data_IF_416873615693
#
_entry.id   IF_416873615693
#
_cell.length_a   1.000
_cell.length_b   1.000
_cell.length_c   1.000
_cell.angle_alpha   90.00
_cell.angle_beta   90.00
_cell.angle_gamma   90.00
#
_symmetry.space_group_name_H-M   'P 1'
#
loop_
_entity.id
_entity.type
_entity.pdbx_description
1 polymer ?
#
# COMPACT_ATOMS: atom_id res chain seq x y z
N UNK A 1 -1.04 24.93 -28.40
CA UNK A 1 -1.03 26.41 -28.10
C UNK A 1 -2.65 26.58 -28.21
N UNK A 2 -3.38 25.97 -26.98
CA UNK A 2 -4.79 26.38 -26.60
C UNK A 2 -4.94 27.37 -25.27
N UNK A 3 -5.12 28.32 -25.56
CA UNK A 3 -5.93 29.95 -24.81
C UNK A 3 -7.34 29.61 -24.56
N UNK A 4 -7.33 28.62 -23.13
CA UNK A 4 -8.63 29.09 -22.89
C UNK A 4 -8.80 30.17 -21.58
N UNK A 5 -9.44 30.80 -22.52
CA UNK A 5 -10.14 32.39 -21.95
C UNK A 5 -11.46 31.82 -20.98
N UNK A 6 -11.57 32.08 -19.83
CA UNK A 6 -12.96 31.81 -18.97
C UNK A 6 -13.57 32.86 -19.59
N UNK A 7 -14.86 31.84 -19.40
CA UNK A 7 -16.55 32.59 -19.55
C UNK A 7 -16.92 32.06 -18.64
N UNK A 8 -17.90 32.90 -17.94
CA UNK A 8 -19.08 32.63 -16.50
C UNK A 8 -20.23 32.74 -17.75
N UNK A 9 -21.19 31.44 -16.77
CA UNK A 9 -22.20 31.98 -16.96
C UNK A 9 -23.49 32.48 -18.41
N UNK A 10 -24.37 31.98 -18.89
CA UNK A 10 -25.50 32.04 -18.45
C UNK A 10 -26.56 31.03 -19.93
N UNK A 11 -27.61 30.26 -19.61
CA UNK A 11 -28.06 29.24 -19.33
C UNK A 11 -29.06 28.26 -20.57
N UNK A 12 -29.38 26.70 -20.71
CA UNK A 12 -30.54 26.31 -20.97
C UNK A 12 -30.09 25.95 -22.69
N UNK A 13 -30.23 24.96 -23.28
CA UNK A 13 -30.83 24.37 -24.87
C UNK A 13 -30.57 22.98 -24.61
N UNK A 14 -31.69 22.38 -24.87
CA UNK A 14 -31.99 20.73 -25.41
C UNK A 14 -31.20 19.84 -26.43
N UNK A 15 -31.19 18.48 -26.14
CA UNK A 15 -29.79 18.05 -26.63
C UNK A 15 -29.90 18.17 -28.28
N UNK A 16 -28.67 18.23 -29.13
CA UNK A 16 -28.97 17.71 -30.50
C UNK A 16 -28.32 16.64 -30.43
N UNK A 17 -28.71 15.63 -31.27
CA UNK A 17 -27.93 14.25 -32.12
C UNK A 17 -26.54 14.16 -32.20
N UNK A 18 -25.89 12.99 -31.98
CA UNK A 18 -24.69 12.77 -32.59
C UNK A 18 -24.68 12.66 -33.89
N UNK A 19 -25.10 13.13 -34.63
CA UNK A 19 -25.40 12.88 -36.37
C UNK A 19 -24.87 13.66 -37.17
N UNK A 20 -24.51 15.06 -36.48
CA UNK A 20 -24.43 16.44 -37.47
C UNK A 20 -22.63 16.40 -37.14
N UNK A 21 -22.10 15.59 -36.30
CA UNK A 21 -20.35 15.99 -36.30
C UNK A 21 -19.53 15.44 -37.36
N UNK A 22 -19.73 14.59 -38.09
CA UNK A 22 -19.47 13.35 -39.27
C UNK A 22 -19.22 14.40 -40.33
N UNK A 23 -19.76 15.40 -40.91
CA UNK A 23 -19.51 15.47 -42.46
C UNK A 23 -18.92 16.94 -42.53
N UNK A 24 -17.96 17.36 -41.02
CA UNK A 24 -17.34 18.40 -40.64
C UNK A 24 -15.46 18.48 -41.08
N UNK A 25 -15.44 16.72 -41.26
CA UNK A 25 -14.34 16.03 -41.07
C UNK A 25 -13.92 15.76 -42.51
N UNK A 26 -14.72 15.87 -43.59
CA UNK A 26 -13.95 15.53 -44.70
C UNK A 26 -13.74 16.95 -46.14
N UNK A 27 -13.89 17.94 -45.64
CA UNK A 27 -13.61 19.33 -46.80
C UNK A 27 -12.16 19.86 -46.42
N UNK A 28 -11.47 19.72 -45.25
CA UNK A 28 -9.91 20.23 -45.54
C UNK A 28 -8.92 18.76 -45.63
N UNK A 29 -9.13 18.41 -46.30
CA UNK A 29 -8.02 17.71 -47.23
C UNK A 29 -7.69 18.02 -48.64
N UNK A 30 -8.11 19.10 -48.99
CA UNK A 30 -7.87 19.32 -50.47
C UNK A 30 -8.23 20.70 -50.49
N UNK A 31 -6.86 21.48 -50.52
CA UNK A 31 -6.69 22.50 -51.60
C UNK A 31 -5.54 23.58 -51.28
N UNK A 32 -4.47 23.25 -51.99
CA UNK A 32 -3.07 23.81 -51.97
C UNK A 32 -3.63 25.20 -53.10
N UNK A 33 -3.16 26.46 -52.97
CA UNK A 33 -2.40 27.56 -53.45
C UNK A 33 -3.92 28.36 -54.38
N UNK A 34 -3.71 29.80 -53.75
CA UNK A 34 -4.34 30.69 -54.21
C UNK A 34 -3.76 31.91 -53.01
N UNK A 35 -3.47 32.77 -53.36
CA UNK A 35 -2.69 34.05 -52.38
C UNK A 35 -4.00 34.99 -52.53
N UNK A 36 -4.35 35.53 -51.53
CA UNK A 36 -4.99 36.96 -51.11
C UNK A 36 -4.83 37.65 -49.61
N UNK A 37 -3.62 38.27 -49.25
CA UNK A 37 -4.15 39.78 -49.91
C UNK A 37 -4.55 40.96 -48.59
N UNK A 38 -3.69 41.16 -47.67
CA UNK A 38 -3.93 42.46 -46.85
C UNK A 38 -4.89 42.53 -45.39
N UNK A 39 -4.31 43.30 -44.64
CA UNK A 39 -5.02 43.57 -43.93
C UNK A 39 -5.84 42.68 -42.55
N UNK A 40 -4.27 43.27 -42.00
CA UNK A 40 -4.79 43.35 -40.35
C UNK A 40 -3.62 43.87 -39.47
N UNK A 41 -3.18 44.97 -38.36
CA UNK A 41 -2.37 45.40 -38.04
C UNK A 41 -0.94 44.84 -37.39
N UNK A 42 0.16 45.14 -37.56
CA UNK A 42 1.12 45.27 -36.50
C UNK A 42 1.23 45.75 -34.91
N UNK A 43 1.11 44.71 -34.24
CA UNK A 43 1.81 44.56 -33.19
C UNK A 43 2.83 43.55 -32.69
N UNK A 44 3.92 44.08 -31.83
CA UNK A 44 4.96 43.57 -31.29
C UNK A 44 5.15 42.71 -30.86
N UNK A 45 5.61 41.29 -31.31
CA UNK A 45 5.62 40.43 -29.68
C UNK A 45 7.01 39.57 -30.51
N UNK A 46 7.91 39.51 -29.71
CA UNK A 46 9.70 38.75 -29.39
C UNK A 46 9.53 37.33 -29.56
N UNK A 47 9.57 36.68 -30.22
CA UNK A 47 9.94 35.44 -30.06
C UNK A 47 11.11 34.86 -30.42
N UNK A 48 12.20 34.27 -29.22
CA UNK A 48 13.34 34.00 -29.62
C UNK A 48 12.85 32.89 -29.81
N UNK A 49 13.49 32.51 -31.16
CA UNK A 49 13.45 30.97 -31.81
C UNK A 49 14.37 30.14 -30.90
N UNK A 50 14.61 29.42 -30.47
CA UNK A 50 15.71 28.10 -30.26
C UNK A 50 15.79 27.09 -31.05
N UNK A 51 16.40 27.30 -32.19
CA UNK A 51 16.55 26.04 -32.92
C UNK A 51 17.38 24.95 -32.70
N UNK A 52 16.59 23.92 -32.57
CA UNK A 52 17.07 22.37 -31.97
C UNK A 52 17.22 21.80 -33.34
N UNK A 53 18.30 21.40 -33.07
CA UNK A 53 18.79 21.26 -34.48
C UNK A 53 18.14 18.64 -34.21
N UNK A 54 17.65 18.53 -35.49
CA UNK A 54 17.74 17.11 -35.44
C UNK A 54 18.99 16.51 -35.74
N UNK A 55 18.96 15.12 -34.90
CA UNK A 55 20.20 14.04 -35.14
C UNK A 55 19.89 13.69 -36.33
N UNK A 56 20.71 13.32 -37.17
CA UNK A 56 20.69 12.51 -38.66
C UNK A 56 20.31 10.98 -38.37
N UNK A 57 19.45 10.79 -39.21
CA UNK A 57 19.05 9.42 -39.80
C UNK A 57 19.81 8.63 -40.60
N UNK A 58 20.41 7.77 -39.61
CA UNK A 58 21.46 6.58 -40.13
C UNK A 58 20.55 5.49 -40.85
N UNK A 59 20.55 5.22 -42.35
CA UNK A 59 19.69 4.67 -43.14
C UNK A 59 20.63 3.09 -42.87
N UNK A 60 19.94 1.88 -42.48
CA UNK A 60 20.22 0.73 -43.04
C UNK A 60 19.25 -0.48 -43.37
N UNK A 61 18.89 -0.39 -44.88
CA UNK A 61 17.77 -0.98 -45.34
C UNK A 61 17.95 -2.85 -44.56
N UNK A 62 16.84 -3.43 -43.46
CA UNK A 62 17.08 -4.59 -43.66
C UNK A 62 15.92 -5.39 -44.84
N UNK A 63 16.57 -6.21 -45.52
CA UNK A 63 15.99 -6.84 -46.91
C UNK A 63 14.54 -7.62 -46.09
N UNK A 64 13.50 -7.05 -46.72
CA UNK A 64 12.48 -8.50 -46.43
C UNK A 64 13.02 -9.98 -47.24
N UNK A 65 13.38 -11.11 -46.76
CA UNK A 65 12.95 -12.08 -47.20
C UNK A 65 13.02 -13.71 -46.39
N UNK A 66 11.54 -13.74 -46.63
CA UNK A 66 11.21 -15.57 -45.92
C UNK A 66 12.24 -16.31 -46.36
N UNK A 67 12.75 -17.20 -44.99
CA UNK A 67 13.24 -18.62 -45.55
C UNK A 67 12.84 -19.31 -43.99
N UNK A 68 12.48 -20.59 -44.09
CA UNK A 68 11.82 -21.48 -43.14
C UNK A 68 13.23 -21.70 -41.95
N UNK A 69 12.05 -22.50 -40.81
CA UNK A 69 12.98 -23.26 -39.74
C UNK A 69 13.64 -24.27 -40.13
N UNK A 70 14.41 -24.25 -39.19
CA UNK A 70 15.40 -25.47 -38.96
C UNK A 70 16.82 -25.17 -38.53
N UNK A 71 17.68 -25.79 -37.48
CA UNK A 71 18.61 -25.86 -36.84
C UNK A 71 19.31 -24.28 -36.57
N UNK A 72 19.53 -23.99 -35.25
CA UNK A 72 20.65 -23.14 -34.42
C UNK A 72 20.24 -23.62 -33.24
N UNK A 73 20.33 -25.21 -32.78
CA UNK A 73 20.43 -25.34 -30.89
C UNK A 73 21.78 -26.33 -30.96
N UNK A 74 23.23 -25.60 -30.77
CA UNK A 74 24.18 -26.00 -30.40
C UNK A 74 25.28 -25.24 -29.77
N UNK A 75 25.12 -24.04 -30.25
CA UNK A 75 26.22 -22.97 -29.40
C UNK A 75 25.52 -21.93 -28.76
N UNK A 76 24.87 -21.97 -27.93
CA UNK A 76 23.72 -21.64 -26.82
C UNK A 76 24.26 -21.56 -25.37
N UNK A 77 25.43 -23.08 -25.26
CA UNK A 77 26.03 -23.45 -23.85
C UNK A 77 27.26 -23.25 -23.26
N UNK A 78 27.53 -22.07 -24.28
CA UNK A 78 29.22 -21.61 -23.49
C UNK A 78 29.34 -20.46 -23.79
N UNK A 79 28.35 -19.35 -23.42
CA UNK A 79 28.39 -17.86 -22.93
C UNK A 79 27.57 -17.72 -22.00
N UNK A 80 27.63 -18.82 -20.58
CA UNK A 80 27.05 -18.26 -19.32
C UNK A 80 27.56 -18.55 -18.17
N UNK A 81 28.55 -17.52 -17.99
CA UNK A 81 29.35 -17.37 -17.43
C UNK A 81 29.39 -16.12 -17.10
N UNK A 82 28.72 -15.12 -16.31
CA UNK A 82 29.24 -13.98 -15.84
C UNK A 82 28.13 -13.00 -16.26
N UNK A 83 26.39 -13.61 -16.33
CA UNK A 83 24.96 -12.48 -16.54
C UNK A 83 24.97 -12.41 -14.89
N UNK A 84 24.95 -11.48 -14.44
CA UNK A 84 24.78 -11.26 -12.87
C UNK A 84 23.05 -11.53 -12.48
N UNK A 85 23.24 -12.03 -11.24
CA UNK A 85 21.16 -12.60 -10.72
C UNK A 85 20.30 -11.51 -10.59
N UNK A 86 19.80 -11.72 -11.95
CA UNK A 86 18.81 -10.69 -12.16
C UNK A 86 17.07 -11.40 -11.27
N UNK A 87 17.61 -10.52 -10.02
CA UNK A 87 16.56 -10.53 -8.87
C UNK A 87 14.77 -10.33 -10.09
N UNK A 88 13.85 -11.54 -9.73
CA UNK A 88 12.48 -11.18 -10.22
C UNK A 88 12.20 -9.75 -9.67
N UNK A 89 11.64 -9.45 -10.41
CA UNK A 89 10.58 -7.64 -9.71
C UNK A 89 10.30 -8.16 -8.64
N UNK A 90 9.75 -7.47 -7.49
CA UNK A 90 9.19 -6.83 -6.23
C UNK A 90 7.78 -6.99 -6.37
N UNK A 91 7.50 -6.23 -7.48
CA UNK A 91 6.04 -6.37 -8.39
C UNK A 91 5.90 -6.00 -9.87
N UNK A 92 4.89 -6.90 -10.00
CA UNK A 92 4.95 -7.17 -11.26
C UNK A 92 3.74 -6.27 -11.77
N UNK A 93 3.46 -5.38 -13.40
CA UNK A 93 2.55 -4.63 -13.73
C UNK A 93 2.54 -5.34 -14.95
N UNK A 94 1.39 -5.38 -15.53
CA UNK A 94 -0.16 -5.81 -17.17
C UNK A 94 -0.75 -4.77 -17.16
N UNK A 95 -0.86 -4.54 -17.93
CA UNK A 95 -2.39 -3.33 -18.94
C UNK A 95 -2.36 -4.08 -19.93
N UNK A 96 -3.98 -4.73 -19.85
CA UNK A 96 -5.16 -5.04 -20.86
C UNK A 96 -6.46 -4.67 -20.44
N UNK A 97 -6.78 -4.39 -21.53
CA UNK A 97 -8.16 -3.97 -22.06
C UNK A 97 -8.10 -2.66 -21.05
N UNK A 98 -7.14 -1.99 -20.65
CA UNK A 98 -7.65 -0.77 -20.29
C UNK A 98 -7.19 -0.87 -18.56
N UNK A 99 -6.78 -2.20 -18.06
CA UNK A 99 -7.28 -2.56 -16.86
C UNK A 99 -5.50 -2.73 -16.32
N UNK A 100 -5.12 -1.93 -15.66
CA UNK A 100 -3.79 -2.30 -14.71
C UNK A 100 -3.26 -2.50 -13.59
N UNK A 101 -3.01 -4.41 -14.33
CA UNK A 101 -2.83 -5.19 -13.19
C UNK A 101 -1.58 -5.11 -12.20
N UNK A 102 -0.94 -4.81 -11.10
CA UNK A 102 -0.28 -4.73 -9.82
C UNK A 102 0.04 -6.08 -9.08
N UNK A 103 0.67 -7.09 -9.29
CA UNK A 103 0.51 -8.16 -8.35
C UNK A 103 2.11 -7.64 -7.35
N UNK A 104 1.52 -8.23 -6.30
CA UNK A 104 3.21 -7.93 -5.05
C UNK A 104 3.02 -9.79 -5.45
N UNK A 105 4.95 -9.04 -5.49
CA UNK A 105 5.63 -10.25 -6.06
C UNK A 105 6.58 -11.07 -5.33
N UNK A 106 6.42 -11.27 -3.54
CA UNK A 106 7.32 -11.82 -3.29
C UNK A 106 6.66 -12.58 -1.74
N UNK A 107 6.18 -13.62 -2.78
CA UNK A 107 5.43 -14.96 -1.67
C UNK A 107 6.41 -15.58 -1.06
N UNK A 108 7.44 -15.70 -1.36
CA UNK A 108 8.57 -16.21 -0.27
C UNK A 108 8.10 -15.23 1.28
N UNK A 109 8.09 -14.34 1.50
CA UNK A 109 8.25 -13.19 2.01
C UNK A 109 6.39 -12.91 2.45
N UNK A 110 5.57 -13.49 2.18
CA UNK A 110 4.29 -13.43 2.11
C UNK A 110 3.68 -11.89 2.13
N UNK A 111 4.11 -11.76 0.71
CA UNK A 111 4.25 -9.97 0.05
C UNK A 111 3.93 -9.25 1.17
N UNK A 112 5.09 -9.21 1.99
CA UNK A 112 5.33 -8.34 2.99
C UNK A 112 5.85 -7.30 1.77
N UNK A 113 5.54 -5.86 2.89
CA UNK A 113 5.82 -4.33 2.01
C UNK A 113 6.89 -3.81 2.56
N UNK A 114 8.40 -4.00 1.88
CA UNK A 114 9.46 -3.61 1.97
C UNK A 114 9.43 -2.10 0.86
N UNK A 115 10.94 -1.39 1.50
CA UNK A 115 10.84 -0.25 0.72
C UNK A 115 10.63 -0.13 -0.78
N UNK A 116 12.23 -1.41 -1.30
CA UNK A 116 10.90 -1.69 -3.01
C UNK A 116 10.30 -1.70 -3.24
N UNK A 117 9.36 -2.82 -2.93
CA UNK A 117 8.21 -2.61 -2.91
C UNK A 117 7.16 -1.83 -3.11
N UNK A 118 7.21 -0.97 -2.08
CA UNK A 118 6.04 0.32 -1.67
C UNK A 118 6.89 1.51 -2.49
N UNK A 119 8.44 1.45 -3.03
CA UNK A 119 8.90 3.15 -3.90
C UNK A 119 8.21 2.28 -5.28
N UNK A 120 8.45 0.72 -5.93
CA UNK A 120 8.01 0.75 -6.98
C UNK A 120 6.24 1.16 -7.31
N UNK A 121 5.33 0.78 -6.50
CA UNK A 121 3.69 1.15 -6.40
C UNK A 121 3.72 2.91 -6.32
N UNK A 122 4.22 3.48 -5.66
CA UNK A 122 4.59 4.88 -5.68
C UNK A 122 4.94 5.51 -7.11
N UNK A 123 5.87 5.11 -7.45
CA UNK A 123 6.60 5.28 -8.79
C UNK A 123 4.97 4.77 -9.83
N UNK A 124 4.38 3.62 -9.98
CA UNK A 124 3.50 3.57 -11.00
C UNK A 124 2.25 4.25 -10.80
N UNK A 125 1.52 4.61 -9.20
CA UNK A 125 0.41 5.03 -9.06
C UNK A 125 0.81 6.41 -9.17
N UNK A 126 1.51 7.90 -8.75
CA UNK A 126 2.48 8.56 -9.26
C UNK A 126 2.27 9.23 -10.62
N UNK A 127 2.60 8.39 -11.73
CA UNK A 127 2.50 8.24 -12.76
C UNK A 127 1.11 8.70 -13.71
N UNK A 128 0.08 8.25 -12.50
CA UNK A 128 -1.48 8.35 -12.91
C UNK A 128 -2.18 9.23 -11.95
N UNK A 129 -1.73 9.98 -11.23
CA UNK A 129 -1.97 11.19 -10.47
C UNK A 129 -1.33 12.40 -11.73
N UNK A 130 -2.51 13.13 -11.98
CA UNK A 130 -2.60 14.25 -13.03
C UNK A 130 -2.22 15.20 -12.32
N UNK A 131 -2.08 15.17 -10.39
CA UNK A 131 -1.14 16.65 -9.82
C UNK A 131 0.04 16.07 -9.76
N UNK A 132 0.26 14.79 -9.86
CA UNK A 132 1.94 15.02 -9.27
C UNK A 132 2.77 15.14 -10.70
N UNK A 133 3.67 16.21 -9.71
CA UNK A 133 4.65 16.84 -10.60
C UNK A 133 5.76 15.19 -11.28
N UNK A 134 6.09 14.88 -12.42
CA UNK A 134 6.67 13.93 -12.44
C UNK A 134 8.42 14.25 -12.53
N UNK A 135 8.64 15.55 -12.48
CA UNK A 135 9.76 15.57 -12.49
C UNK A 135 10.09 15.64 -11.01
N UNK A 136 9.41 15.36 -9.70
CA UNK A 136 9.44 15.05 -8.41
C UNK A 136 9.11 13.83 -8.37
N UNK A 137 8.68 12.81 -8.73
CA UNK A 137 9.17 11.70 -8.54
C UNK A 137 10.44 11.30 -8.27
N UNK A 138 10.79 11.54 -7.12
CA UNK A 138 12.36 11.47 -6.62
C UNK A 138 11.60 9.72 -6.15
N UNK A 139 13.43 9.01 -6.98
CA UNK A 139 13.78 7.77 -5.80
C UNK A 139 13.44 8.21 -4.51
N UNK A 140 12.52 8.18 -3.90
CA UNK A 140 12.88 8.16 -2.37
C UNK A 140 13.77 6.89 -1.99
N UNK A 141 14.72 7.41 -1.43
CA UNK A 141 16.05 6.80 -1.04
C UNK A 141 17.56 7.03 -0.78
N UNK A 142 17.63 7.44 0.14
CA UNK A 142 18.77 9.06 -0.20
C UNK A 142 20.26 8.60 -0.57
N UNK A 143 21.13 9.55 -0.55
CA UNK A 143 22.68 8.79 -1.57
C UNK A 143 23.07 7.28 -2.01
N UNK A 144 22.50 7.25 -3.50
CA UNK A 144 23.03 6.71 -4.44
C UNK A 144 22.08 6.37 -5.71
N UNK A 145 21.90 7.27 -6.44
CA UNK A 145 21.31 6.87 -7.85
C UNK A 145 21.52 5.91 -8.34
N UNK A 146 23.00 5.32 -8.34
CA UNK A 146 23.16 3.79 -8.78
C UNK A 146 23.41 2.28 -8.10
N UNK A 147 22.55 2.47 -6.66
CA UNK A 147 23.10 1.07 -6.18
C UNK A 147 21.39 0.29 -5.68
N UNK A 148 20.38 1.02 -6.46
CA UNK A 148 18.88 0.50 -6.81
C UNK A 148 18.72 0.75 -7.92
N UNK A 149 18.26 -0.42 -8.87
CA UNK A 149 18.21 0.02 -10.24
C UNK A 149 16.06 -0.09 -10.01
N UNK A 150 15.94 1.68 -9.43
CA UNK A 150 14.40 1.83 -9.05
C UNK A 150 13.90 2.53 -10.46
N UNK A 151 14.42 2.27 -11.72
CA UNK A 151 13.93 2.67 -12.60
C UNK A 151 12.56 1.44 -12.77
N UNK A 152 11.55 2.03 -12.30
CA UNK A 152 10.46 1.46 -12.75
C UNK A 152 10.02 1.65 -14.52
N UNK A 153 10.50 1.03 -14.98
CA UNK A 153 9.77 1.67 -16.63
C UNK A 153 7.98 1.51 -16.56
N UNK A 154 7.68 2.92 -16.91
CA UNK A 154 6.58 2.19 -16.76
C UNK A 154 5.51 2.95 -18.07
N UNK A 155 5.70 1.56 -19.06
CA UNK A 155 5.97 1.24 -20.72
C UNK A 155 4.26 1.56 -21.21
N UNK A 156 3.32 2.56 -20.24
CA UNK A 156 2.43 2.80 -20.98
C UNK A 156 1.90 4.52 -20.59
N UNK A 157 1.04 5.17 -21.55
CA UNK A 157 0.64 6.28 -21.01
C UNK A 157 -0.72 5.93 -20.35
N UNK A 158 -0.79 6.73 -19.24
CA UNK A 158 -1.64 7.42 -18.24
C UNK A 158 -3.25 7.38 -18.68
N UNK A 159 -3.15 7.72 -19.80
CA UNK A 159 -4.95 7.92 -20.76
C UNK A 159 -5.15 6.08 -20.94
N UNK A 160 -4.23 5.42 -21.33
CA UNK A 160 -4.46 4.01 -21.60
C UNK A 160 -5.05 3.69 -20.73
N UNK A 161 -4.66 3.61 -19.10
CA UNK A 161 -5.19 3.12 -17.65
C UNK A 161 -6.35 3.45 -17.58
N UNK A 162 -7.87 2.17 -17.44
CA UNK A 162 -9.21 2.85 -17.15
C UNK A 162 -9.52 2.40 -15.82
N UNK A 163 -8.58 1.41 -15.03
CA UNK A 163 -8.71 0.67 -13.63
C UNK A 163 -7.69 0.35 -13.43
N UNK A 164 -7.55 -0.16 -11.71
CA UNK A 164 -6.25 0.06 -10.90
C UNK A 164 -6.68 -1.89 -10.24
N UNK A 165 -6.05 -2.84 -11.03
CA UNK A 165 -6.26 -3.74 -10.00
C UNK A 165 -5.26 -4.39 -8.88
N UNK A 166 -5.15 -4.02 -8.00
CA UNK A 166 -3.95 -4.94 -6.90
C UNK A 166 -4.30 -6.51 -6.40
N UNK A 167 -2.96 -7.01 -6.76
CA UNK A 167 -3.35 -8.37 -6.50
C UNK A 167 -2.14 -8.57 -6.15
N UNK A 168 -1.82 -10.25 -5.91
CA UNK A 168 -0.66 -10.92 -5.15
C UNK A 168 -0.40 -12.45 -5.48
N UNK A 169 0.84 -12.77 -5.89
CA UNK A 169 1.70 -14.49 -6.33
C UNK A 169 1.59 -14.97 -4.64
N UNK A 170 1.10 -16.13 -5.12
CA UNK A 170 1.52 -17.24 -3.98
C UNK A 170 0.30 -17.41 -2.98
N UNK A 171 0.35 -17.65 -1.90
CA UNK A 171 -0.49 -18.11 -0.69
C UNK A 171 -0.93 -17.25 0.10
N UNK A 172 -0.57 -15.72 0.20
CA UNK A 172 -1.20 -14.61 1.13
C UNK A 172 -0.92 -13.58 0.28
N UNK A 173 -2.24 -13.02 0.28
CA UNK A 173 -2.17 -11.60 -0.39
C UNK A 173 -1.09 -10.52 0.32
N UNK A 174 -1.00 -10.31 1.48
CA UNK A 174 0.14 -9.40 1.98
C UNK A 174 0.31 -9.40 3.67
N UNK A 175 1.83 -9.40 4.23
CA UNK A 175 1.08 -9.53 5.37
C UNK A 175 1.87 -8.50 6.23
N UNK A 176 1.70 -7.67 5.66
CA UNK A 176 1.85 -6.17 6.21
C UNK A 176 3.51 -5.73 5.93
N UNK A 177 4.42 -4.84 6.89
CA UNK A 177 5.69 -4.39 6.68
C UNK A 177 6.47 -5.65 6.89
N UNK A 178 7.61 -5.68 6.16
CA UNK A 178 8.82 -6.09 6.22
C UNK A 178 9.59 -6.25 7.31
N UNK A 179 8.86 -6.88 8.20
CA UNK A 179 9.67 -7.09 10.00
C UNK A 179 11.13 -6.86 9.87
N UNK A 180 11.91 -7.81 8.69
CA UNK A 180 13.37 -8.02 9.10
C UNK A 180 13.81 -6.55 8.08
N UNK A 181 13.78 -5.90 7.77
CA UNK A 181 13.96 -4.49 7.15
C UNK A 181 13.62 -3.78 8.31
N UNK A 182 12.31 -3.11 9.05
CA UNK A 182 11.97 -3.09 10.30
C UNK A 182 13.20 -2.99 11.47
N UNK A 183 13.44 -4.23 11.51
CA UNK A 183 14.54 -4.34 12.46
C UNK A 183 15.96 -3.97 12.75
N UNK A 184 16.26 -4.18 10.80
CA UNK A 184 17.44 -3.68 10.48
C UNK A 184 17.52 -2.35 10.34
N UNK A 185 16.65 -1.41 10.61
CA UNK A 185 16.82 0.07 10.07
C UNK A 185 16.83 0.41 11.92
N UNK A 186 16.09 0.16 12.40
CA UNK A 186 15.92 -0.22 14.22
C UNK A 186 17.62 -0.06 15.00
N UNK A 187 18.63 -1.11 14.13
CA UNK A 187 19.49 -1.66 14.22
C UNK A 187 20.80 -0.62 13.88
N UNK A 188 20.44 -0.22 12.92
CA UNK A 188 21.66 1.03 11.97
C UNK A 188 21.20 2.35 12.87
N UNK A 189 20.38 2.74 13.48
CA UNK A 189 19.84 3.51 14.09
C UNK A 189 20.58 3.82 15.70
N UNK A 190 20.42 2.48 16.34
CA UNK A 190 21.74 2.24 17.67
C UNK A 190 22.78 2.30 17.55
N UNK A 191 23.52 1.67 16.51
CA UNK A 191 25.06 1.89 16.10
C UNK A 191 25.93 3.32 15.82
N UNK A 192 24.88 4.29 15.51
CA UNK A 192 25.27 5.76 15.34
C UNK A 192 24.66 6.62 16.38
N UNK A 193 24.32 6.49 17.49
CA UNK A 193 24.45 6.82 18.91
C UNK A 193 25.29 6.75 19.43
N UNK A 194 26.62 7.57 19.53
CA UNK A 194 27.80 7.76 20.55
C UNK A 194 26.72 8.51 22.08
N UNK A 195 26.97 7.67 23.28
CA UNK A 195 26.99 8.35 24.34
C UNK A 195 27.47 9.73 24.28
N UNK A 196 26.44 10.75 25.01
CA UNK A 196 27.00 12.19 24.85
C UNK A 196 27.95 12.35 26.22
N UNK A 197 29.12 12.20 26.42
CA UNK A 197 29.68 12.55 27.23
C UNK A 197 29.05 13.88 28.82
N UNK A 198 29.01 13.65 29.99
CA UNK A 198 28.19 14.15 31.00
C UNK A 198 29.42 15.53 31.31
N UNK A 199 28.89 16.35 30.46
CA UNK A 199 28.76 17.49 31.60
C UNK A 199 27.71 18.60 31.31
N UNK A 200 27.13 19.81 32.60
CA UNK A 200 26.84 21.15 32.14
C UNK A 200 25.05 21.55 31.41
N UNK A 201 24.51 21.12 32.55
CA UNK A 201 23.29 22.03 33.12
C UNK A 201 23.17 23.54 32.12
N UNK A 202 21.95 23.62 32.08
CA UNK A 202 20.91 24.68 32.13
C UNK A 202 21.11 26.05 30.58
N UNK A 203 19.70 25.82 30.22
CA UNK A 203 18.75 26.61 29.96
C UNK A 203 19.21 27.58 28.63
N UNK A 204 18.01 28.09 28.09
CA UNK A 204 17.97 29.12 26.72
C UNK A 204 18.57 28.87 25.45
N UNK A 205 17.88 28.41 24.83
CA UNK A 205 18.03 28.15 23.03
C UNK A 205 16.65 27.73 22.44
N UNK A 206 16.43 28.50 21.46
CA UNK A 206 15.49 28.60 20.77
C UNK A 206 14.83 27.32 20.00
N UNK A 207 13.56 27.95 20.05
CA UNK A 207 13.16 26.34 18.90
C UNK A 207 14.06 26.34 17.85
N UNK A 208 14.60 25.61 17.57
CA UNK A 208 15.13 24.69 16.15
C UNK A 208 14.65 23.11 16.35
N UNK A 209 13.94 23.15 15.48
CA UNK A 209 13.52 21.89 14.91
C UNK A 209 14.92 20.83 15.00
N UNK A 210 14.87 20.50 16.04
CA UNK A 210 15.80 18.43 16.48
C UNK A 210 15.14 17.41 15.53
N UNK A 211 14.94 17.95 14.10
CA UNK A 211 14.87 16.68 13.26
C UNK A 211 16.51 15.86 13.04
N UNK A 212 16.45 14.94 13.90
CA UNK A 212 17.24 14.01 13.26
C UNK A 212 17.76 12.66 14.03
N UNK A 213 16.74 11.84 14.15
CA UNK A 213 17.23 10.29 14.55
C UNK A 213 16.48 8.92 14.52
N UNK A 214 15.49 9.21 13.36
CA UNK A 214 15.02 7.96 13.02
C UNK A 214 14.25 8.09 11.10
N UNK A 215 15.47 8.54 10.91
CA UNK A 215 15.17 9.22 9.08
C UNK A 215 14.71 7.86 8.26
N UNK A 216 15.12 6.89 8.57
CA UNK A 216 14.94 5.49 7.18
C UNK A 216 13.24 5.08 7.67
N UNK A 217 13.18 5.09 8.87
CA UNK A 217 11.89 4.57 9.68
C UNK A 217 10.59 4.95 9.36
N UNK A 218 11.43 6.48 9.29
CA UNK A 218 9.69 7.88 9.40
C UNK A 218 9.93 7.59 7.34
N UNK A 219 10.96 7.67 6.94
CA UNK A 219 10.50 7.74 5.38
C UNK A 219 9.64 6.08 5.08
N UNK A 220 9.68 5.67 5.43
CA UNK A 220 9.38 3.73 5.03
C UNK A 220 7.80 3.93 5.19
N UNK A 221 7.74 4.98 6.52
CA UNK A 221 6.01 4.53 6.81
C UNK A 221 5.38 5.83 6.18
N UNK A 222 6.24 6.96 5.91
CA UNK A 222 5.59 7.80 5.00
C UNK A 222 5.35 7.46 3.59
N UNK A 223 6.17 7.17 3.00
CA UNK A 223 6.15 6.28 1.70
C UNK A 223 5.08 5.06 1.16
N UNK A 224 5.04 4.42 2.40
CA UNK A 224 3.85 3.48 2.79
C UNK A 224 2.12 4.53 2.87
N UNK A 225 2.36 5.17 3.70
CA UNK A 225 0.77 6.06 3.27
C UNK A 225 0.96 6.86 2.15
N UNK A 226 2.11 7.74 1.67
CA UNK A 226 1.67 8.10 0.08
C UNK A 226 1.32 7.14 -0.83
N UNK A 227 1.47 5.98 -0.63
CA UNK A 227 0.91 4.91 -1.43
C UNK A 227 -0.79 4.49 -1.46
N UNK A 228 -0.76 4.99 -0.32
CA UNK A 228 -1.86 4.37 0.14
C UNK A 228 -3.44 5.43 -0.16
N UNK A 229 -2.60 6.80 0.09
CA UNK A 229 -2.98 8.29 -0.82
C UNK A 229 -3.41 8.19 -2.12
N UNK A 230 -2.34 7.77 -2.50
CA UNK A 230 -2.32 7.91 -4.44
C UNK A 230 -4.15 6.85 -4.47
N UNK A 231 -3.80 5.43 -3.85
CA UNK A 231 -4.75 4.91 -4.62
C UNK A 231 -6.02 5.09 -4.08
N UNK A 232 -6.29 6.25 -3.15
CA UNK A 232 -7.71 6.96 -2.92
C UNK A 232 -7.57 8.34 -3.47
N UNK A 233 -6.78 8.68 -4.42
CA UNK A 233 -6.43 10.26 -5.35
C UNK A 233 -6.76 9.87 -6.25
N UNK A 234 -5.95 8.77 -6.75
CA UNK A 234 -5.66 8.97 -8.25
C UNK A 234 -7.60 8.35 -9.27
N UNK A 235 -7.58 9.24 -10.27
CA UNK A 235 -8.72 9.18 -10.97
C UNK A 235 -9.44 7.85 -11.28
N UNK A 236 -8.10 6.88 -11.74
CA UNK A 236 -8.67 5.79 -11.90
C UNK A 236 -8.97 4.41 -10.86
N UNK A 237 -10.58 3.74 -10.79
CA UNK A 237 -11.06 2.92 -9.87
C UNK A 237 -10.08 1.94 -9.16
N UNK A 238 -9.76 1.63 -8.31
CA UNK A 238 -8.80 0.51 -7.62
C UNK A 238 -9.27 -0.62 -7.04
N UNK A 239 -9.02 -1.57 -7.10
CA UNK A 239 -9.68 -2.87 -7.15
C UNK A 239 -8.59 -3.94 -6.52
N UNK A 240 -8.61 -4.31 -5.04
CA UNK A 240 -7.95 -5.30 -4.58
C UNK A 240 -8.57 -6.69 -4.65
N UNK A 241 -7.83 -7.75 -5.05
CA UNK A 241 -8.31 -9.06 -5.59
C UNK A 241 -7.49 -9.88 -4.50
N UNK A 242 -8.50 -10.26 -3.10
CA UNK A 242 -7.36 -10.43 -1.87
C UNK A 242 -7.99 -12.05 -1.81
N UNK A 243 -6.85 -12.85 -1.47
CA UNK A 243 -6.93 -14.03 -1.37
C UNK A 243 -6.07 -14.62 -0.30
N UNK A 244 -6.43 -15.90 0.83
CA UNK A 244 -5.40 -16.14 1.90
C UNK A 244 -5.46 -14.86 2.62
N UNK A 245 -4.60 -14.36 3.69
CA UNK A 245 -4.00 -13.71 4.36
C UNK A 245 -3.96 -12.12 4.20
N UNK A 246 -4.60 -11.04 4.68
CA UNK A 246 -4.63 -9.52 4.35
C UNK A 246 -3.65 -9.07 6.09
N UNK A 247 -2.84 -8.79 6.18
CA UNK A 247 -2.59 -8.23 8.02
C UNK A 247 -1.91 -7.33 7.67
N UNK A 248 -2.05 -6.37 8.85
CA UNK A 248 -1.29 -5.13 9.49
C UNK A 248 -1.69 -3.92 7.74
N UNK A 249 -0.38 -3.43 7.56
CA UNK A 249 -0.39 -2.91 6.26
C UNK A 249 -0.77 -3.29 5.18
N UNK A 250 -0.77 -4.86 4.94
CA UNK A 250 -2.08 -5.56 3.53
C UNK A 250 -3.08 -5.17 3.92
N UNK A 251 -3.87 -5.56 5.30
CA UNK A 251 -5.09 -5.31 5.22
C UNK A 251 -5.49 -3.74 5.40
N UNK A 252 -4.77 -2.24 5.55
CA UNK A 252 -4.63 -1.31 5.05
C UNK A 252 -4.31 -1.03 3.68
N UNK A 253 -3.93 -1.98 2.92
CA UNK A 253 -3.95 -1.91 1.57
C UNK A 253 -5.27 -2.31 0.66
N UNK A 254 -5.33 -3.41 1.13
CA UNK A 254 -6.93 -3.60 0.63
C UNK A 254 -8.43 -2.59 1.10
N UNK A 255 -8.22 -2.36 2.29
CA UNK A 255 -9.26 -1.27 2.81
C UNK A 255 -9.08 -0.06 2.26
N UNK A 256 -7.58 0.46 1.79
CA UNK A 256 -7.22 2.07 1.03
C UNK A 256 -7.85 1.87 -0.44
N UNK A 257 -8.08 0.66 -1.44
CA UNK A 257 -8.70 0.90 -2.72
C UNK A 257 -10.67 0.76 -2.59
N UNK A 258 -11.29 1.53 -3.69
CA UNK A 258 -12.19 1.97 -3.90
C UNK A 258 -13.06 0.24 -3.66
N UNK A 259 -12.50 -0.78 -4.18
CA UNK A 259 -13.49 -2.13 -4.18
C UNK A 259 -12.79 -2.89 -3.84
N UNK A 260 -12.90 -3.87 -2.79
CA UNK A 260 -12.05 -4.82 -2.19
C UNK A 260 -13.35 -6.18 -2.58
N UNK A 261 -12.35 -7.04 -3.33
CA UNK A 261 -12.66 -8.70 -3.57
C UNK A 261 -11.92 -9.82 -2.40
N UNK A 262 -12.85 -10.28 -1.98
CA UNK A 262 -12.02 -11.35 -1.65
C UNK A 262 -12.60 -12.57 -1.99
N UNK A 263 -11.45 -13.85 -2.09
CA UNK A 263 -11.84 -15.20 -1.76
C UNK A 263 -12.32 -15.75 -0.26
N UNK A 264 -13.33 -17.06 -0.52
CA UNK A 264 -14.25 -17.28 0.84
C UNK A 264 -13.23 -17.45 1.78
N UNK A 265 -11.97 -17.94 1.94
CA UNK A 265 -11.08 -18.19 2.93
C UNK A 265 -10.58 -17.19 3.25
N UNK A 266 -10.67 -15.70 2.97
CA UNK A 266 -9.84 -14.66 2.92
C UNK A 266 -10.30 -14.33 4.03
N UNK A 267 -8.88 -13.72 5.03
CA UNK A 267 -8.87 -13.44 6.77
C UNK A 267 -8.45 -11.90 6.62
N UNK A 268 -8.72 -11.09 6.95
CA UNK A 268 -8.09 -9.69 7.20
C UNK A 268 -7.65 -9.53 9.15
N UNK A 269 -6.73 -9.03 9.74
CA UNK A 269 -6.22 -8.90 10.42
C UNK A 269 -5.55 -8.13 10.82
N UNK A 270 -5.34 -7.18 12.05
CA UNK A 270 -4.70 -6.24 12.61
C UNK A 270 -3.79 -6.61 13.74
N UNK A 271 -2.59 -7.62 13.88
CA UNK A 271 -2.07 -8.36 14.68
C UNK A 271 -0.69 -7.74 15.63
N UNK A 272 -0.59 -6.80 15.36
CA UNK A 272 0.48 -5.91 15.98
C UNK A 272 0.69 -5.79 17.21
N UNK A 273 -0.49 -5.68 17.96
CA UNK A 273 -0.79 -5.97 19.40
C UNK A 273 -0.43 -7.39 19.98
N UNK A 274 -0.20 -8.43 19.30
CA UNK A 274 0.64 -9.62 20.10
C UNK A 274 2.30 -9.37 19.74
N UNK A 275 2.64 -8.59 19.21
CA UNK A 275 4.53 -8.24 19.22
C UNK A 275 4.60 -6.87 19.93
N UNK A 276 3.61 -6.01 20.35
CA UNK A 276 3.82 -5.01 21.53
C UNK A 276 3.95 -3.84 20.68
N UNK A 277 3.48 -3.81 18.92
CA UNK A 277 3.08 -2.74 18.05
C UNK A 277 1.55 -2.43 17.80
N UNK A 278 1.23 -1.29 17.97
CA UNK A 278 -0.22 -0.78 17.47
C UNK A 278 -0.66 -0.54 15.88
N UNK A 279 -1.39 -0.96 15.28
CA UNK A 279 -1.35 -0.93 13.84
C UNK A 279 -1.86 0.48 13.76
N UNK A 280 -1.48 1.63 13.74
CA UNK A 280 -2.15 2.95 13.75
C UNK A 280 -2.01 3.31 12.32
N UNK A 281 -1.31 3.14 11.01
CA UNK A 281 -1.19 3.28 10.21
C UNK A 281 -2.49 2.21 9.56
N UNK A 282 -2.68 1.21 9.42
CA UNK A 282 -4.04 0.43 9.32
C UNK A 282 -5.18 1.17 10.06
N UNK A 283 -5.23 1.66 10.99
CA UNK A 283 -6.36 1.90 11.62
C UNK A 283 -6.89 3.15 10.62
N UNK A 284 -6.46 3.78 9.99
CA UNK A 284 -6.73 5.02 9.30
C UNK A 284 -8.34 4.34 8.09
N UNK A 285 -7.58 3.86 7.35
CA UNK A 285 -8.45 3.72 6.15
C UNK A 285 -9.79 2.46 7.09
N UNK A 286 -9.35 1.84 8.16
CA UNK A 286 -10.27 0.54 8.81
C UNK A 286 -11.07 1.68 9.60
N UNK A 287 -10.97 2.39 9.82
CA UNK A 287 -12.20 3.42 10.52
C UNK A 287 -12.87 4.44 9.68
N UNK A 288 -12.78 4.30 8.30
CA UNK A 288 -13.84 4.81 7.41
C UNK A 288 -14.53 3.45 6.60
N UNK A 289 -14.25 2.14 6.60
CA UNK A 289 -15.34 1.13 6.00
C UNK A 289 -15.52 0.58 7.15
N UNK A 290 -14.76 0.20 8.57
CA UNK A 290 -16.03 -0.27 9.59
C UNK A 290 -16.59 0.04 10.21
N UNK A 291 -17.84 -0.29 11.00
CA UNK A 291 -17.97 0.44 12.33
C UNK A 291 -17.40 0.39 13.15
N UNK A 292 -17.08 1.17 14.16
CA UNK A 292 -15.87 2.04 15.33
C UNK A 292 -15.56 0.82 16.16
N UNK A 293 -16.78 0.44 17.09
CA UNK A 293 -16.64 -1.05 17.54
C UNK A 293 -16.28 -2.05 17.06
N UNK A 294 -16.73 -2.61 15.64
CA UNK A 294 -15.76 -3.93 15.37
C UNK A 294 -14.06 -3.42 14.84
N UNK A 295 -13.83 -1.80 14.38
CA UNK A 295 -12.71 -1.47 14.08
C UNK A 295 -11.77 -1.62 15.70
N UNK A 296 -12.42 -1.08 16.61
CA UNK A 296 -11.60 -1.07 17.85
C UNK A 296 -11.63 -2.32 18.70
N UNK A 297 -12.44 -3.30 18.43
CA UNK A 297 -12.25 -4.62 18.77
C UNK A 297 -11.23 -5.38 17.62
N UNK A 298 -11.03 -5.28 17.31
CA UNK A 298 -9.94 -5.80 15.62
C UNK A 298 -8.60 -5.30 16.03
N UNK A 299 -8.88 -3.90 16.52
CA UNK A 299 -6.98 -3.24 16.40
C UNK A 299 -6.75 -3.33 17.92
N UNK A 300 -7.63 -3.43 19.41
CA UNK A 300 -7.42 -4.00 20.64
C UNK A 300 -6.72 -5.46 20.70
N UNK A 301 -7.52 -6.07 19.92
CA UNK A 301 -7.51 -7.58 20.35
C UNK A 301 -6.64 -7.93 19.49
N UNK A 302 -6.42 -7.78 18.66
CA UNK A 302 -5.88 -8.62 17.04
C UNK A 302 -6.48 -9.51 16.52
N UNK A 303 -7.97 -9.54 17.13
CA UNK A 303 -8.87 -10.48 16.02
C UNK A 303 -8.73 -10.41 14.57
N UNK A 304 -9.24 -11.70 14.28
CA UNK A 304 -9.09 -11.81 12.34
C UNK A 304 -10.98 -11.47 12.55
N UNK A 305 -11.01 -11.16 10.74
CA UNK A 305 -12.17 -10.90 10.75
C UNK A 305 -12.18 -11.83 9.50
N UNK A 306 -13.28 -12.49 8.99
CA UNK A 306 -13.67 -13.37 8.16
C UNK A 306 -13.41 -12.62 6.82
N UNK A 307 -13.73 -13.39 5.49
CA UNK A 307 -14.47 -12.42 4.51
C UNK A 307 -16.18 -12.42 4.39
N UNK A 308 -16.59 -13.38 5.27
CA UNK A 308 -18.22 -13.26 5.36
C UNK A 308 -18.46 -11.88 6.09
N UNK A 309 -17.55 -11.89 7.71
CA UNK A 309 -17.49 -10.60 8.54
C UNK A 309 -17.26 -9.01 7.80
N UNK A 310 -16.07 -9.32 6.68
CA UNK A 310 -15.55 -8.18 5.94
C UNK A 310 -16.64 -7.86 4.97
N UNK A 311 -17.29 -8.70 4.83
CA UNK A 311 -18.89 -8.18 3.92
C UNK A 311 -19.62 -7.47 4.55
N UNK A 312 -19.91 -8.20 5.44
CA UNK A 312 -21.21 -7.82 6.43
C UNK A 312 -21.21 -6.49 6.49
N UNK A 313 -19.39 -5.95 7.28
CA UNK A 313 -19.29 -4.58 8.11
C UNK A 313 -18.63 -3.78 6.91
N UNK A 314 -18.30 -4.47 5.32
CA UNK A 314 -18.18 -3.34 4.43
C UNK A 314 -16.78 -2.76 4.54
N UNK A 315 -15.83 -3.65 4.78
CA UNK A 315 -14.24 -3.79 3.92
C UNK A 315 -14.17 -4.47 2.81
N UNK A 316 -15.12 -5.88 2.87
CA UNK A 316 -15.25 -6.35 1.31
C UNK A 316 -16.57 -5.83 0.38
N UNK A 317 -15.83 -5.81 -0.39
CA UNK A 317 -17.25 -5.32 -1.43
C UNK A 317 -18.02 -6.42 -2.30
N UNK A 318 -17.19 -7.75 -2.26
CA UNK A 318 -17.96 -9.03 -2.79
C UNK A 318 -16.79 -10.30 -2.59
N UNK A 319 -17.41 -11.27 -1.75
CA UNK A 319 -16.63 -12.45 -1.56
C UNK A 319 -17.02 -13.29 -2.89
N UNK A 320 -15.86 -14.46 -3.10
CA UNK A 320 -15.79 -15.17 -4.69
C UNK A 320 -15.62 -16.44 -4.20
N UNK A 321 -16.00 -17.21 -4.86
CA UNK A 321 -15.29 -19.01 -4.60
C UNK A 321 -13.91 -19.01 -5.34
N UNK A 322 -12.92 -20.04 -4.59
CA UNK A 322 -11.91 -19.53 -5.13
C UNK A 322 -12.02 -21.02 -6.63
N UNK A 323 -11.44 -20.50 -7.86
CA UNK A 323 -11.91 -21.69 -8.78
C UNK A 323 -10.85 -22.94 -8.35
N UNK A 324 -11.77 -23.94 -8.71
CA UNK A 324 -11.30 -25.67 -8.05
C UNK A 324 -9.88 -25.57 -8.12
N UNK A 325 -8.89 -26.15 -7.48
CA UNK A 325 -7.38 -25.98 -8.23
C UNK A 325 -7.26 -26.65 -9.21
N UNK A 326 -6.76 -26.48 -10.28
CA UNK A 326 -6.20 -27.25 -11.14
C UNK A 326 -5.39 -27.81 -10.98
N UNK A 327 -6.23 -29.61 -10.93
CA UNK A 327 -5.55 -30.51 -11.16
C UNK A 327 -3.83 -30.32 -10.56
N UNK A 328 -3.31 -30.35 -9.45
CA UNK A 328 -1.91 -31.63 -9.26
C UNK A 328 -1.76 -32.13 -7.94
N UNK A 329 -1.81 -33.32 -8.59
CA UNK A 329 -1.06 -34.38 -7.38
C UNK A 329 -1.35 -33.99 -5.78
N UNK A 330 -2.62 -34.98 -5.56
CA UNK A 330 -2.72 -35.43 -4.27
C UNK A 330 -1.25 -35.84 -3.36
N UNK A 331 -0.98 -35.11 -2.33
CA UNK A 331 -0.68 -35.89 -1.32
C UNK A 331 -1.10 -35.25 -0.14
N UNK A 332 -1.75 -35.78 0.32
CA UNK A 332 -2.35 -35.94 1.54
C UNK A 332 -1.04 -36.99 2.80
N UNK A 333 -0.61 -35.39 3.48
CA UNK A 333 -0.14 -36.24 5.27
C UNK A 333 -0.59 -35.29 5.91
N UNK A 334 -0.92 -35.56 7.15
CA UNK A 334 -1.53 -35.05 8.44
C UNK A 334 -0.13 -34.01 8.91
N UNK A 335 -0.63 -33.06 8.44
CA UNK A 335 -0.17 -32.18 10.41
C UNK A 335 -0.97 -31.30 10.76
N UNK A 336 -2.13 -31.56 11.30
CA UNK A 336 -2.80 -30.63 12.38
C UNK A 336 -1.99 -30.22 13.08
N UNK A 337 -1.88 -28.94 14.31
CA UNK A 337 -1.45 -28.69 15.29
C UNK A 337 -0.10 -27.89 15.63
N UNK A 338 -0.44 -26.20 15.14
CA UNK A 338 0.54 -24.87 15.92
C UNK A 338 -0.88 -24.15 15.96
N UNK A 339 -2.17 -24.26 16.83
CA UNK A 339 -2.71 -23.09 17.45
C UNK A 339 -3.32 -23.63 18.82
N UNK A 340 -2.44 -24.04 19.88
CA UNK A 340 -2.72 -24.03 20.77
C UNK A 340 -3.86 -23.00 21.78
N UNK A 341 -5.07 -23.69 21.48
CA UNK A 341 -5.76 -23.45 22.69
C UNK A 341 -6.21 -23.56 23.69
N UNK A 342 -4.90 -23.15 24.14
CA UNK A 342 -4.64 -23.51 25.58
C UNK A 342 -6.18 -22.86 26.33
N UNK A 343 -7.12 -24.22 26.47
CA UNK A 343 -8.23 -24.13 27.55
C UNK A 343 -7.82 -24.86 28.67
N UNK A 344 -6.83 -23.99 29.25
CA UNK A 344 -6.54 -24.21 30.86
C UNK A 344 -7.73 -23.90 31.40
N UNK A 345 -8.93 -24.87 31.57
CA UNK A 345 -10.12 -24.54 32.82
C UNK A 345 -9.13 -24.05 34.07
N UNK A 346 -8.89 -23.27 34.38
CA UNK A 346 -8.23 -22.16 35.69
C UNK A 346 -9.78 -22.72 36.74
N UNK A 347 -9.44 -24.25 37.27
CA UNK A 347 -10.40 -24.12 38.54
C UNK A 347 -10.82 -23.15 39.53
N UNK A 348 -9.79 -22.36 39.29
CA UNK A 348 -9.75 -20.85 39.99
C UNK A 348 -10.18 -19.53 40.12
N UNK A 349 -11.00 -19.55 38.72
CA UNK A 349 -11.81 -18.43 38.52
C UNK A 349 -13.20 -18.29 38.93
N UNK A 350 -13.67 -19.51 38.95
CA UNK A 350 -14.78 -19.87 39.87
C UNK A 350 -15.33 -19.47 40.99
N UNK A 351 -13.97 -19.35 41.56
CA UNK A 351 -14.15 -19.30 43.31
C UNK A 351 -13.97 -17.93 43.92
N UNK A 352 -13.19 -16.81 43.31
CA UNK A 352 -13.31 -15.24 42.95
C UNK A 352 -14.69 -14.82 43.07
N UNK A 353 -15.40 -15.11 41.74
CA UNK A 353 -16.35 -14.67 41.10
C UNK A 353 -17.69 -14.78 42.69
N UNK A 354 -17.24 -16.07 42.80
CA UNK A 354 -18.24 -16.60 44.01
C UNK A 354 -18.60 -15.54 45.66
N UNK A 355 -17.22 -14.58 46.06
CA UNK A 355 -17.44 -14.18 47.09
C UNK A 355 -17.61 -12.29 47.09
N UNK A 356 -18.30 -12.06 45.75
CA UNK A 356 -18.86 -10.81 45.49
C UNK A 356 -20.29 -10.57 45.13
N UNK A 357 -21.14 -11.40 45.33
CA UNK A 357 -22.28 -11.84 44.79
C UNK A 357 -23.46 -11.16 45.98
N UNK A 358 -23.70 -9.87 45.78
CA UNK A 358 -24.67 -9.62 46.67
C UNK A 358 -26.00 -8.48 45.57
N UNK A 359 -25.53 -8.70 44.24
CA UNK A 359 -26.78 -8.21 43.33
C UNK A 359 -26.49 -9.75 42.25
N UNK A 360 -28.00 -10.29 42.31
CA UNK A 360 -28.19 -11.73 41.40
C UNK A 360 -28.63 -10.51 39.68
N UNK A 361 -27.48 -10.93 39.14
CA UNK A 361 -27.13 -10.64 38.22
C UNK A 361 -28.28 -11.84 37.24
N UNK A 362 -29.20 -11.47 35.93
CA UNK A 362 -29.94 -12.29 35.07
C UNK A 362 -28.97 -13.61 34.53
N UNK A 363 -29.00 -14.52 34.37
CA UNK A 363 -28.48 -15.70 33.72
C UNK A 363 -27.65 -14.80 31.97
N UNK A 364 -28.72 -13.84 30.91
CA UNK A 364 -28.25 -13.76 30.15
C UNK A 364 -27.02 -12.09 30.33
N UNK A 365 -27.03 -11.39 31.74
CA UNK A 365 -26.08 -10.07 32.32
C UNK A 365 -25.10 -11.55 32.40
N UNK A 366 -24.77 -12.65 32.97
CA UNK A 366 -23.75 -13.27 33.34
C UNK A 366 -23.16 -13.85 32.13
N UNK A 367 -23.92 -13.87 31.36
CA UNK A 367 -22.95 -14.49 29.95
C UNK A 367 -22.20 -13.36 29.35
N UNK A 368 -22.85 -12.03 29.01
CA UNK A 368 -22.73 -11.17 28.65
C UNK A 368 -21.37 -10.55 29.50
N UNK A 369 -21.58 -10.53 30.84
CA UNK A 369 -20.13 -10.24 31.49
C UNK A 369 -18.53 -10.84 31.19
N UNK A 370 -19.41 -12.30 31.24
CA UNK A 370 -17.92 -13.16 30.92
C UNK A 370 -17.39 -13.22 29.75
N UNK A 371 -18.40 -13.05 28.79
CA UNK A 371 -17.57 -12.26 27.17
C UNK A 371 -16.65 -11.24 27.44
N UNK A 372 -17.26 -10.02 28.05
CA UNK A 372 -16.78 -8.64 28.53
C UNK A 372 -15.22 -8.88 29.24
N UNK A 373 -15.19 -10.00 30.14
CA UNK A 373 -14.10 -9.83 31.31
C UNK A 373 -12.96 -10.46 30.10
N UNK A 374 -13.97 -11.89 29.16
CA UNK A 374 -12.76 -12.45 28.52
C UNK A 374 -11.50 -11.42 27.66
N UNK A 375 -12.74 -10.60 26.96
CA UNK A 375 -11.79 -9.71 26.03
C UNK A 375 -11.12 -8.46 26.59
N UNK A 376 -11.44 -8.23 27.54
CA UNK A 376 -10.46 -7.25 28.73
C UNK A 376 -9.39 -7.75 29.38
N UNK A 377 -9.43 -9.52 29.79
CA UNK A 377 -8.17 -9.88 29.72
C UNK A 377 -7.51 -10.02 28.50
N UNK A 378 -7.85 -10.27 27.29
CA UNK A 378 -7.01 -10.30 26.27
C UNK A 378 -6.47 -9.24 25.89
N UNK A 379 -7.09 -8.27 26.33
CA UNK A 379 -6.64 -6.22 26.03
C UNK A 379 -5.37 -6.61 27.16
N UNK A 380 -5.55 -6.83 28.29
CA UNK A 380 -4.99 -6.66 29.64
C UNK A 380 -3.57 -7.50 29.20
N UNK A 381 -3.58 -8.69 28.43
CA UNK A 381 -2.34 -9.37 28.18
C UNK A 381 -0.97 -9.09 27.06
N UNK A 382 -1.94 -7.50 26.84
CA UNK A 382 -0.79 -6.84 25.62
C UNK A 382 0.09 -5.90 26.65
N UNK A 383 0.98 -5.42 25.86
CA UNK A 383 1.53 -4.24 26.11
C UNK A 383 0.80 -3.07 26.82
N UNK A 384 0.85 -2.58 27.93
CA UNK A 384 0.18 -1.75 28.56
C UNK A 384 0.64 -0.20 27.70
N UNK A 385 1.65 0.03 27.21
CA UNK A 385 2.34 1.08 26.11
C UNK A 385 1.91 1.01 25.46
N UNK A 386 1.56 0.29 24.59
CA UNK A 386 0.96 -0.11 23.02
C UNK A 386 -0.25 0.41 22.88
N UNK A 387 -0.88 -0.29 24.15
CA UNK A 387 -2.19 -0.03 24.03
C UNK A 387 -2.79 1.87 24.38
N UNK A 388 -1.78 2.29 25.29
CA UNK A 388 -2.53 3.40 25.46
C UNK A 388 -1.96 4.13 24.18
N UNK A 389 -0.85 4.54 23.73
CA UNK A 389 -0.39 4.81 22.82
C UNK A 389 -1.61 5.01 21.62
N UNK A 390 -1.74 3.25 21.23
CA UNK A 390 -2.64 3.49 20.25
C UNK A 390 -4.50 3.60 20.50
N UNK A 391 -4.86 3.69 21.88
CA UNK A 391 -6.01 4.43 22.11
C UNK A 391 -6.19 5.83 21.82
N UNK A 392 -5.34 6.66 22.40
CA UNK A 392 -5.17 7.74 22.02
C UNK A 392 -4.95 8.46 20.57
N UNK A 393 -4.05 7.81 19.80
CA UNK A 393 -4.07 8.01 18.24
C UNK A 393 -5.69 7.55 17.34
N UNK A 394 -6.18 6.62 17.57
CA UNK A 394 -7.42 6.13 17.49
C UNK A 394 -8.71 7.02 17.85
N UNK A 395 -8.30 7.81 19.03
CA UNK A 395 -9.73 8.88 19.43
C UNK A 395 -9.16 9.73 18.53
N UNK A 396 -8.15 10.43 17.91
CA UNK A 396 -7.74 11.56 17.55
C UNK A 396 -8.05 11.46 15.89
N UNK A 397 -7.60 10.20 15.47
CA UNK A 397 -8.41 9.86 13.97
C UNK A 397 -9.77 9.93 13.98
N UNK A 398 -10.43 9.14 14.41
CA UNK A 398 -12.24 9.56 14.56
C UNK A 398 -12.16 10.65 14.27
N UNK A 399 -12.31 12.31 15.26
CA UNK A 399 -12.21 13.59 14.87
C UNK A 399 -12.30 13.78 13.65
N UNK A 400 -13.68 14.39 13.24
CA UNK A 400 -13.79 15.03 11.67
C UNK A 400 -12.96 16.48 11.41
N UNK A 401 -11.89 16.73 12.35
CA UNK A 401 -11.62 18.17 11.95
C UNK A 401 -9.65 17.67 11.34
N UNK A 402 -9.59 16.16 10.95
CA UNK A 402 -8.15 16.18 10.54
C UNK A 402 -8.21 15.64 9.03
N UNK A 403 -7.53 16.00 8.04
CA UNK A 403 -7.81 15.54 7.25
C UNK A 403 -7.13 13.90 6.85
N UNK A 404 -7.19 13.53 5.95
CA UNK A 404 -6.38 12.19 5.50
C UNK A 404 -5.14 12.45 5.81
N UNK A 405 -4.62 13.42 5.41
CA UNK A 405 -2.99 13.51 5.59
C UNK A 405 -2.80 13.98 6.85
N UNK A 406 -3.42 14.47 7.49
CA UNK A 406 -2.52 14.45 8.75
C UNK A 406 -3.18 13.61 10.01
N UNK A 407 -4.28 12.90 9.36
CA UNK A 407 -4.41 11.24 10.01
C UNK A 407 -3.39 9.91 10.09
N UNK A 408 -2.73 10.19 8.93
CA UNK A 408 -1.39 9.90 8.48
C UNK A 408 -0.19 9.81 8.96
N UNK A 409 -0.08 11.20 9.31
CA UNK A 409 0.85 11.99 9.87
C UNK A 409 0.95 11.14 11.14
N UNK A 410 -0.10 11.64 12.22
CA UNK A 410 -0.38 10.97 13.30
C UNK A 410 -0.35 9.84 13.49
N UNK A 411 -0.67 8.80 12.26
CA UNK A 411 -0.25 7.46 12.96
C UNK A 411 1.08 7.19 12.63
N UNK A 412 2.02 7.54 11.44
CA UNK A 412 3.05 7.32 11.15
C UNK A 412 3.59 7.88 12.41
N UNK A 413 3.79 8.62 13.14
CA UNK A 413 4.70 9.38 14.35
C UNK A 413 4.73 8.54 15.44
N UNK A 414 3.15 8.09 15.23
CA UNK A 414 2.80 7.00 16.88
C UNK A 414 3.33 5.56 16.58
N UNK A 415 3.67 4.87 15.02
CA UNK A 415 4.46 3.66 14.32
C UNK A 415 5.63 3.76 15.26
N UNK A 416 6.30 5.34 14.48
CA UNK A 416 7.87 5.43 15.20
C UNK A 416 8.48 5.12 16.65
N UNK A 417 7.20 6.13 16.95
CA UNK A 417 7.26 6.17 18.48
C UNK A 417 7.23 4.51 19.72
N UNK A 418 5.94 3.68 18.83
CA UNK A 418 6.42 2.88 19.73
C UNK A 418 6.84 1.70 19.08
N UNK A 419 7.74 1.79 17.59
CA UNK A 419 8.78 1.11 17.13
C UNK A 419 10.06 0.99 18.30
N UNK A 420 10.22 2.09 19.00
CA UNK A 420 11.26 2.49 19.51
C UNK A 420 11.04 1.84 21.31
N UNK A 421 9.53 1.40 21.97
CA UNK A 421 9.35 0.68 22.94
C UNK A 421 10.02 -0.72 22.87
N UNK A 422 10.49 -0.75 24.72
CA UNK A 422 11.07 -1.95 25.04
C UNK A 422 10.35 -3.59 24.26
N UNK A 423 8.98 -3.30 24.41
CA UNK A 423 8.18 -4.41 24.36
C UNK A 423 8.08 -4.72 22.97
N UNK A 424 7.91 -3.59 21.93
CA UNK A 424 7.86 -3.80 20.68
C UNK A 424 9.25 -4.21 19.98
N UNK A 425 10.43 -3.67 20.51
CA UNK A 425 11.65 -4.15 19.94
C UNK A 425 11.90 -6.07 20.35
N UNK A 426 11.39 -6.42 21.74
CA UNK A 426 11.54 -7.83 22.10
C UNK A 426 10.20 -8.68 21.39
N UNK A 427 8.78 -7.98 20.99
CA UNK A 427 8.00 -9.00 20.30
C UNK A 427 8.40 -9.18 19.32
N UNK A 428 9.47 -7.87 18.30
CA UNK A 428 9.39 -8.20 17.00
C UNK A 428 10.20 -9.71 16.73
N UNK A 429 11.49 -9.62 17.83
CA UNK A 429 12.54 -10.17 18.01
C UNK A 429 12.05 -11.77 18.66
N UNK A 430 10.97 -12.14 19.22
CA UNK A 430 10.46 -13.26 19.95
C UNK A 430 10.24 -13.51 18.34
N UNK A 431 9.16 -12.60 17.94
CA UNK A 431 8.29 -13.38 16.72
C UNK A 431 9.26 -13.86 15.61
N UNK A 432 10.29 -13.27 15.03
CA UNK A 432 11.39 -13.21 14.14
C UNK A 432 12.22 -14.40 14.25
N UNK A 433 12.47 -15.02 15.30
CA UNK A 433 12.96 -16.32 16.17
C UNK A 433 12.39 -17.23 15.90
N UNK A 434 10.91 -16.92 16.20
CA UNK A 434 9.88 -18.16 16.16
C UNK A 434 9.57 -18.85 14.72
N UNK A 435 9.88 -17.79 14.23
CA UNK A 435 9.98 -18.04 12.80
C UNK A 435 11.07 -18.86 11.82
N UNK A 436 12.13 -18.98 12.88
CA UNK A 436 13.62 -19.34 12.13
C UNK A 436 13.67 -20.83 12.82
N UNK A 437 12.98 -21.60 13.70
CA UNK A 437 12.76 -22.47 14.18
C UNK A 437 11.71 -23.66 13.79
N UNK A 438 10.76 -23.25 12.80
CA UNK A 438 9.94 -24.01 11.19
C UNK A 438 10.66 -23.57 10.75
#
# INVERSE_FOLDING_TARGET
MIVIASIRSIPALHPISFRQFRVASKIIANHSHTGIGDIIPQENYNYSLKVIHRPKTISRSINTNTFTNTNINKNARMLCSEASCVTSPSLLQSLQDGVLTLTLNRPRQRNALDFRLLSQMHCILSHLDPETDKNRILPIGGEGEEKFGLLVDVPFPSDAVRAVVLQASGPVFCSGHDLKELQQLQINTESSSSPPSTSDTKRFASESENENENDRTTELFHLCSEVMMLLRKIPQPTISAVHGMATAAGCQLAASTDITIASKDAQFMTPGVNIGLFCSTPSVPLLECLPKKIAFDMLYTGRILTSNEALMYGLVSRVVDEAPPSCSSKSATDEDAIFGTDTRTDSNVEDEIRNCHSFVSSPGARVVQREANTVARLIASKSAATMKLGKGVLMAQTSSNYSMKERYRMANQAMVENLDTKDARLGIKSFLEKRRGN
#
